data_IF_928349477456
#
_entry.id   IF_928349477456
#
_cell.length_a   1.000
_cell.length_b   1.000
_cell.length_c   1.000
_cell.angle_alpha   90.00
_cell.angle_beta   90.00
_cell.angle_gamma   90.00
#
_symmetry.space_group_name_H-M   'P 1'
#
loop_
_entity.id
_entity.type
_entity.pdbx_description
1 polymer ?
#
# COMPACT_ATOMS: atom_id res chain seq x y z
N UNK A 1 -10.47 7.70 11.14
CA UNK A 1 -9.23 7.49 11.43
C UNK A 1 -8.57 7.28 10.67
N UNK A 2 -7.08 7.74 10.33
CA UNK A 2 -5.92 7.84 9.74
C UNK A 2 -4.75 6.82 10.61
N UNK A 3 -4.38 6.03 9.81
CA UNK A 3 -3.22 4.74 10.01
C UNK A 3 -2.59 5.01 9.29
N UNK A 4 -1.09 4.71 9.61
CA UNK A 4 0.05 4.48 8.94
C UNK A 4 0.51 3.03 9.08
N UNK A 5 1.47 2.60 7.99
CA UNK A 5 2.95 1.87 8.15
C UNK A 5 3.37 1.94 6.91
N UNK A 6 4.64 1.37 7.30
CA UNK A 6 5.63 1.58 6.00
C UNK A 6 5.99 -0.15 5.53
N UNK A 7 6.58 -0.23 4.33
CA UNK A 7 6.37 -1.26 4.03
C UNK A 7 7.94 -0.81 3.31
N UNK A 8 9.13 -1.95 2.99
CA UNK A 8 10.29 -1.92 2.59
C UNK A 8 10.25 -2.74 1.37
N UNK A 9 10.84 -2.50 0.40
CA UNK A 9 11.43 -2.89 -0.67
C UNK A 9 12.03 -2.12 -1.86
N UNK A 10 12.08 -3.05 -3.37
CA UNK A 10 12.98 -2.45 -4.00
C UNK A 10 11.82 -1.23 -5.18
N UNK A 11 12.38 -0.13 -5.32
CA UNK A 11 11.64 0.74 -6.25
C UNK A 11 12.87 0.85 -7.58
N UNK A 12 12.58 0.16 -8.44
CA UNK A 12 12.86 0.76 -9.81
C UNK A 12 12.54 1.54 -10.94
N UNK A 13 13.65 1.75 -11.29
CA UNK A 13 13.74 3.04 -12.22
C UNK A 13 14.31 3.45 -13.37
N UNK A 14 14.35 3.38 -14.36
CA UNK A 14 15.25 3.50 -15.50
C UNK A 14 16.33 2.71 -15.24
N UNK A 15 16.42 1.55 -15.26
CA UNK A 15 17.01 0.36 -14.70
C UNK A 15 18.17 -0.21 -13.91
N UNK A 16 17.81 1.53 -13.16
CA UNK A 16 17.78 1.06 -11.76
C UNK A 16 17.15 0.69 -10.38
N UNK A 17 17.90 0.13 -9.15
CA UNK A 17 17.32 -0.63 -8.35
C UNK A 17 17.99 -0.17 -6.95
N UNK A 18 16.56 0.60 -6.13
CA UNK A 18 16.95 1.45 -4.99
C UNK A 18 16.18 0.42 -3.77
N UNK A 19 17.01 0.34 -2.62
CA UNK A 19 16.46 -0.31 -1.78
C UNK A 19 15.99 1.02 -0.99
N UNK A 20 14.09 0.56 -0.95
CA UNK A 20 13.16 2.27 -0.43
C UNK A 20 12.33 1.83 0.63
N UNK A 21 12.02 2.70 1.52
CA UNK A 21 10.70 2.67 2.41
C UNK A 21 9.30 3.47 1.76
N UNK A 22 8.58 2.80 1.50
CA UNK A 22 7.16 3.21 1.16
C UNK A 22 6.41 3.41 2.08
N UNK A 23 5.52 4.88 2.35
CA UNK A 23 4.64 5.04 3.09
C UNK A 23 3.14 4.28 2.55
N UNK A 24 2.25 3.52 3.50
CA UNK A 24 0.95 3.22 3.04
C UNK A 24 0.13 4.01 3.77
N UNK A 25 -0.92 4.57 3.33
CA UNK A 25 -1.96 5.08 4.42
C UNK A 25 -3.57 3.85 4.35
N UNK A 26 -3.78 4.36 5.07
CA UNK A 26 -5.18 3.96 5.73
C UNK A 26 -6.47 4.50 6.04
N UNK A 27 -7.10 5.12 5.16
CA UNK A 27 -8.03 6.38 5.65
C UNK A 27 -9.61 5.56 5.43
N UNK A 28 -10.42 6.10 6.83
CA UNK A 28 -11.61 5.41 6.84
C UNK A 28 -11.96 5.14 8.37
N UNK A 29 -13.04 4.05 8.52
CA UNK A 29 -13.75 4.38 10.00
C UNK A 29 -13.15 2.80 10.28
N UNK A 30 -14.41 2.07 11.65
CA UNK A 30 -13.95 1.13 11.98
C UNK A 30 -15.44 0.15 11.04
N UNK A 31 -15.41 0.25 9.75
CA UNK A 31 -16.28 -0.55 9.06
C UNK A 31 -15.94 -0.61 7.74
N UNK A 32 -14.97 0.70 7.45
CA UNK A 32 -14.45 0.90 5.96
C UNK A 32 -13.05 1.55 5.62
N UNK A 33 -12.15 1.20 4.55
CA UNK A 33 -11.13 1.92 4.53
C UNK A 33 -10.23 2.19 3.17
N UNK A 34 -9.87 3.35 2.86
CA UNK A 34 -9.37 3.26 1.69
C UNK A 34 -7.66 3.01 2.24
N UNK A 35 -6.94 2.33 1.26
CA UNK A 35 -5.72 2.38 0.97
C UNK A 35 -4.64 3.00 0.46
N UNK A 36 -4.12 3.96 0.43
CA UNK A 36 -3.62 4.67 -0.71
C UNK A 36 -2.04 4.38 -0.66
N UNK A 37 -1.57 3.88 -2.04
CA UNK A 37 -0.54 3.32 -2.37
C UNK A 37 0.02 2.22 -1.64
N UNK A 38 -0.61 0.89 -2.03
CA UNK A 38 -0.41 -0.41 -1.63
C UNK A 38 1.11 -1.02 -2.20
N UNK A 39 2.23 -0.27 -1.52
CA UNK A 39 3.61 -0.41 -1.78
C UNK A 39 3.90 -2.33 -2.19
N UNK A 40 5.07 -2.49 -0.84
CA UNK A 40 5.61 -3.78 -0.86
C UNK A 40 4.90 -5.05 -0.06
N UNK A 41 4.30 -4.94 0.52
CA UNK A 41 3.75 -6.00 1.46
C UNK A 41 2.39 -6.28 1.07
N UNK A 42 1.90 -7.02 0.53
CA UNK A 42 0.18 -7.18 0.48
C UNK A 42 -0.17 -7.41 2.35
N UNK A 43 0.27 -8.73 2.59
CA UNK A 43 0.08 -9.34 3.31
C UNK A 43 -0.03 -8.40 4.60
N UNK A 44 0.90 -7.60 5.00
CA UNK A 44 1.40 -6.78 6.21
C UNK A 44 0.10 -5.76 6.20
N UNK A 45 -0.75 -5.35 4.54
CA UNK A 45 -1.53 -4.11 4.84
C UNK A 45 -2.90 -4.53 4.51
N UNK A 46 -2.54 -5.95 4.21
CA UNK A 46 -4.22 -6.67 4.80
C UNK A 46 -4.29 -6.85 6.25
N UNK A 47 -3.07 -7.13 6.98
CA UNK A 47 -3.25 -7.57 8.70
C UNK A 47 -3.87 -6.19 8.99
N UNK A 48 -3.15 -5.17 8.48
CA UNK A 48 -3.49 -3.68 8.46
C UNK A 48 -5.02 -3.13 8.32
N UNK A 49 -5.48 -3.12 7.21
CA UNK A 49 -6.59 -3.27 7.32
C UNK A 49 -7.24 -4.07 8.30
N UNK A 50 -7.31 -5.02 8.34
CA UNK A 50 -7.90 -5.98 9.36
C UNK A 50 -9.17 -6.61 8.87
N UNK A 51 -10.54 -6.79 10.05
CA UNK A 51 -11.51 -6.91 9.44
C UNK A 51 -12.43 -5.84 8.80
N UNK A 52 -12.01 -4.79 8.30
CA UNK A 52 -13.11 -3.26 7.67
C UNK A 52 -12.62 -4.05 6.27
N UNK A 53 -13.96 -3.31 5.52
CA UNK A 53 -13.88 -3.36 4.26
C UNK A 53 -13.35 -2.88 3.72
N UNK A 54 -11.96 -3.28 2.89
CA UNK A 54 -11.45 -2.32 1.50
C UNK A 54 -12.32 -2.10 0.54
N UNK A 55 -12.76 -0.03 0.81
CA UNK A 55 -13.33 0.20 -0.47
C UNK A 55 -12.98 0.33 -1.35
N UNK A 56 -11.21 0.81 -1.48
CA UNK A 56 -10.53 1.39 -2.61
C UNK A 56 -9.41 1.02 -2.08
N UNK A 57 -8.36 1.04 -3.36
CA UNK A 57 -6.92 1.10 -3.27
C UNK A 57 -6.18 2.51 -3.93
N UNK A 58 -6.11 3.27 -3.57
CA UNK A 58 -5.71 4.70 -4.87
C UNK A 58 -4.17 4.49 -4.98
N UNK A 59 -3.63 4.77 -6.23
CA UNK A 59 -2.05 4.75 -5.99
C UNK A 59 -2.11 5.85 -6.37
N UNK A 60 -1.23 7.02 -6.19
CA UNK A 60 -0.56 7.99 -7.10
C UNK A 60 -0.12 8.26 -7.92
N UNK A 61 0.49 7.17 -8.28
CA UNK A 61 0.87 6.65 -9.66
C UNK A 61 1.66 4.97 -10.27
N UNK A 62 2.22 5.16 -10.92
CA UNK A 62 2.18 4.00 -11.70
C UNK A 62 3.85 3.31 -11.61
N UNK A 63 4.56 4.03 -10.85
CA UNK A 63 6.18 3.00 -10.39
C UNK A 63 5.45 2.01 -9.43
N UNK A 64 6.39 1.03 -9.48
CA UNK A 64 6.16 -0.06 -8.88
C UNK A 64 6.49 -0.23 -7.37
N UNK A 65 6.80 0.67 -6.75
CA UNK A 65 6.80 1.12 -5.38
C UNK A 65 5.61 1.32 -4.86
N UNK A 66 4.82 1.84 -5.45
CA UNK A 66 3.35 2.49 -5.27
C UNK A 66 2.49 1.63 -5.44
N UNK A 67 2.85 0.78 -6.54
CA UNK A 67 1.51 -0.60 -6.92
C UNK A 67 1.50 -2.19 -6.69
N UNK A 68 2.64 -2.65 -6.63
CA UNK A 68 3.43 -3.62 -6.30
C UNK A 68 2.32 -4.28 -5.91
N UNK A 69 1.42 -4.14 -4.64
CA UNK A 69 0.81 -4.99 -3.87
C UNK A 69 -0.60 -5.00 -4.19
N UNK A 70 -1.27 -3.41 -5.00
CA UNK A 70 -2.35 -3.69 -5.34
C UNK A 70 -3.51 -4.45 -5.68
N UNK A 71 -2.41 -5.24 -6.63
CA UNK A 71 -3.53 -6.35 -7.87
C UNK A 71 -3.85 -7.59 -6.62
N UNK A 72 -2.74 -7.79 -5.35
CA UNK A 72 -3.01 -8.49 -4.75
C UNK A 72 -3.71 -8.68 -3.45
N UNK A 73 -4.21 -6.86 -3.56
CA UNK A 73 -5.09 -6.92 -2.37
C UNK A 73 -6.34 -6.51 -2.93
N UNK A 74 -6.78 -7.10 -4.38
CA UNK A 74 -7.85 -6.18 -4.73
C UNK A 74 -8.76 -7.47 -5.11
#
# INVERSE_FOLDING_TARGET
MIEHLTTSGVFSLDGQDFDVDNNVWLVGDASEVVVVDAAHDADAIAAAVGDRRLAAIVCTHGHNDHIYAAAALA
#
